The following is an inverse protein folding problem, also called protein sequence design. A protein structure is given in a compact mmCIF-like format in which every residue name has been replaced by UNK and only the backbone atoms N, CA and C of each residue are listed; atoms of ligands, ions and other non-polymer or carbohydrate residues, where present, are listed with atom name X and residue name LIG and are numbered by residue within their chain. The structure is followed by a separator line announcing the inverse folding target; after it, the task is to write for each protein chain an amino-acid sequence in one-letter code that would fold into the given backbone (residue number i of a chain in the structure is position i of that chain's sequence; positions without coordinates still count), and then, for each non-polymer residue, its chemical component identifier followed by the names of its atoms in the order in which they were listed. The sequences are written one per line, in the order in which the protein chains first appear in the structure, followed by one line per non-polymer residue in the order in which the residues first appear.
data_IF_769137986027
#
_entry.id   IF_769137986027
#
_cell.length_a   1.000
_cell.length_b   1.000
_cell.length_c   1.000
_cell.angle_alpha   90.00
_cell.angle_beta   90.00
_cell.angle_gamma   90.00
#
_symmetry.space_group_name_H-M   'P 1'
#
loop_
_entity.id
_entity.type
_entity.pdbx_description
1 polymer ?
#
# COMPACT_ATOMS: atom_id res chain seq x y z
N UNK A 1 11.26 -8.04 -14.92
CA UNK A 1 10.97 -7.88 -13.35
C UNK A 1 11.04 -9.03 -12.57
N UNK A 2 11.04 -8.59 -10.96
CA UNK A 2 10.89 -10.09 -10.25
C UNK A 2 10.48 -9.29 -8.71
N UNK A 3 9.57 -10.26 -7.91
CA UNK A 3 9.36 -9.37 -6.92
C UNK A 3 10.14 -10.42 -5.67
N UNK A 4 10.82 -9.71 -4.63
CA UNK A 4 11.25 -10.30 -3.55
C UNK A 4 10.65 -9.73 -2.05
N UNK A 5 11.06 -10.37 -1.44
CA UNK A 5 10.89 -9.92 0.02
C UNK A 5 12.09 -8.66 0.50
N UNK A 6 11.17 -7.71 1.18
CA UNK A 6 12.23 -6.30 1.49
C UNK A 6 12.42 -6.53 2.74
N UNK A 7 13.71 -5.85 3.22
CA UNK A 7 14.59 -5.53 4.31
C UNK A 7 14.79 -4.67 4.57
N UNK A 8 15.47 -3.91 5.50
CA UNK A 8 15.54 -2.85 6.33
C UNK A 8 16.37 -1.78 5.46
N UNK A 9 17.26 -2.50 4.25
CA UNK A 9 18.27 -1.95 3.01
C UNK A 9 17.32 -1.63 2.40
N UNK A 10 15.80 -1.83 2.29
CA UNK A 10 14.92 -0.85 1.27
C UNK A 10 14.22 0.31 1.58
N UNK A 11 14.35 0.44 2.87
CA UNK A 11 13.76 1.32 3.42
C UNK A 11 13.93 3.04 3.03
N UNK A 12 15.22 3.16 2.68
CA UNK A 12 15.29 4.20 1.79
C UNK A 12 14.65 4.48 0.93
N UNK A 13 14.40 3.85 0.06
CA UNK A 13 13.80 3.47 -1.35
C UNK A 13 12.25 3.91 -0.99
N UNK A 14 11.72 2.95 -0.35
CA UNK A 14 10.76 3.01 0.14
C UNK A 14 9.66 4.36 0.55
N UNK A 15 10.58 4.88 2.00
CA UNK A 15 10.40 6.19 2.37
C UNK A 15 10.37 7.54 0.89
N UNK A 16 11.44 6.96 0.10
CA UNK A 16 11.27 8.44 -0.61
C UNK A 16 10.00 8.03 -2.16
N UNK A 17 9.84 7.07 -2.10
CA UNK A 17 8.46 6.75 -3.11
C UNK A 17 7.26 7.06 -2.66
N UNK A 18 7.17 6.40 -0.86
CA UNK A 18 6.02 6.37 -0.09
C UNK A 18 5.69 8.37 0.00
N UNK A 19 6.77 9.33 0.01
CA UNK A 19 6.15 11.00 0.40
C UNK A 19 5.76 11.39 -0.87
N UNK A 20 6.52 10.73 -2.24
CA UNK A 20 5.87 11.07 -3.37
C UNK A 20 4.50 10.84 -3.73
N UNK A 21 3.77 9.60 -2.88
CA UNK A 21 2.29 8.94 -3.18
C UNK A 21 1.62 9.80 -2.26
N UNK A 22 2.06 10.74 -1.46
CA UNK A 22 1.30 11.56 -0.19
C UNK A 22 0.01 12.16 -0.86
N UNK A 23 0.27 13.19 -1.55
CA UNK A 23 -0.60 13.81 -2.44
C UNK A 23 -1.85 13.34 -3.14
N UNK A 24 -1.57 12.28 -3.70
CA UNK A 24 -2.62 11.53 -4.47
C UNK A 24 -3.65 10.56 -3.50
N UNK A 25 -3.09 10.12 -2.32
CA UNK A 25 -3.75 9.78 -1.38
C UNK A 25 -4.94 10.73 -0.35
N UNK A 26 -4.84 12.06 -0.45
CA UNK A 26 -5.54 12.67 0.29
C UNK A 26 -6.70 12.74 -0.40
N UNK A 27 -8.02 12.37 0.53
CA UNK A 27 -9.31 12.88 -0.24
C UNK A 27 -9.66 14.22 -0.90
N UNK A 28 -10.23 14.91 -1.54
CA UNK A 28 -10.46 15.77 -1.96
C UNK A 28 -11.55 16.69 -1.49
N UNK A 29 -12.33 15.96 -0.34
CA UNK A 29 -13.25 16.32 0.64
C UNK A 29 -12.49 16.61 2.08
N UNK A 30 -11.25 16.52 2.15
CA UNK A 30 -10.33 16.91 3.45
C UNK A 30 -10.17 18.34 3.34
N UNK A 31 -10.69 19.50 3.63
CA UNK A 31 -10.21 20.36 3.07
C UNK A 31 -8.78 21.35 3.99
N UNK A 32 -7.71 20.67 3.95
CA UNK A 32 -7.00 21.24 4.60
C UNK A 32 -5.22 22.02 3.85
N UNK A 33 -4.77 22.55 4.35
CA UNK A 33 -3.17 23.20 4.40
C UNK A 33 -2.74 21.74 3.03
N UNK A 34 -2.15 21.51 2.11
CA UNK A 34 -1.26 20.67 1.92
C UNK A 34 0.14 20.21 2.35
N UNK A 35 0.75 21.26 2.98
CA UNK A 35 1.51 21.76 3.50
C UNK A 35 1.43 21.54 4.95
N UNK A 36 0.41 21.24 5.62
CA UNK A 36 0.47 20.65 7.59
C UNK A 36 -0.07 19.42 6.83
N UNK A 37 -0.61 18.90 6.11
CA UNK A 37 -0.73 17.39 5.33
C UNK A 37 0.55 17.07 5.39
N UNK A 38 1.59 17.59 4.68
CA UNK A 38 2.62 16.69 3.99
C UNK A 38 3.57 16.62 5.52
N UNK A 39 3.28 17.52 6.56
CA UNK A 39 4.33 17.51 7.78
C UNK A 39 3.87 16.26 8.59
N UNK A 40 2.63 16.67 8.83
CA UNK A 40 1.82 15.01 9.76
C UNK A 40 1.97 13.36 8.58
N UNK A 41 1.73 13.68 7.43
CA UNK A 41 2.21 11.96 7.18
C UNK A 41 3.76 12.33 6.70
N UNK A 42 5.08 12.86 6.58
CA UNK A 42 6.01 12.56 6.96
C UNK A 42 6.09 12.09 8.35
N UNK A 43 5.59 12.47 9.73
CA UNK A 43 5.83 12.44 10.70
C UNK A 43 5.68 10.84 10.91
N UNK A 44 4.51 10.11 10.38
CA UNK A 44 4.03 9.18 10.73
C UNK A 44 4.73 8.10 9.69
N UNK A 45 5.51 8.51 8.32
CA UNK A 45 6.15 7.84 7.59
C UNK A 45 7.46 7.56 8.41
N UNK A 46 8.09 8.19 9.18
CA UNK A 46 9.40 8.43 9.86
C UNK A 46 9.24 6.95 10.81
N UNK A 47 8.44 6.72 11.53
CA UNK A 47 7.96 5.70 12.26
C UNK A 47 7.71 3.99 11.79
N UNK A 48 7.53 4.23 10.65
CA UNK A 48 6.66 3.32 9.75
C UNK A 48 7.43 1.80 9.36
N UNK A 49 8.99 1.90 9.33
CA UNK A 49 9.84 1.06 9.39
C UNK A 49 9.70 0.13 10.55
N UNK A 50 10.12 0.65 11.71
CA UNK A 50 9.49 0.61 13.00
C UNK A 50 8.65 -0.06 13.16
N UNK A 51 7.58 0.24 13.16
CA UNK A 51 6.11 -0.36 12.95
C UNK A 51 5.75 -1.38 11.81
N UNK A 52 6.64 -1.37 10.95
CA UNK A 52 7.14 -2.69 10.05
C UNK A 52 7.60 -3.80 10.85
N UNK A 53 8.17 -3.46 11.85
CA UNK A 53 9.65 -4.67 12.60
C UNK A 53 8.42 -5.21 13.56
N UNK A 54 7.82 -4.09 14.40
CA UNK A 54 7.36 -4.47 15.56
C UNK A 54 5.76 -5.25 15.15
N UNK A 55 5.25 -4.63 14.71
CA UNK A 55 4.05 -5.60 13.53
C UNK A 55 4.19 -7.07 12.89
N UNK A 56 5.55 -7.20 12.70
CA UNK A 56 5.81 -8.39 12.40
C UNK A 56 5.14 -8.12 10.86
N UNK A 57 4.84 -7.12 9.95
CA UNK A 57 4.48 -6.91 8.50
C UNK A 57 5.71 -7.71 7.87
N UNK A 58 4.97 -7.79 6.46
CA UNK A 58 6.11 -8.34 5.41
C UNK A 58 6.10 -6.70 4.28
N UNK A 59 7.32 -6.85 3.53
CA UNK A 59 7.83 -6.20 2.30
C UNK A 59 7.94 -7.24 1.18
N UNK A 60 7.26 -6.65 0.19
CA UNK A 60 7.79 -7.06 -1.18
C UNK A 60 8.35 -5.49 -1.83
N UNK A 61 9.11 -6.26 -2.53
CA UNK A 61 10.27 -5.02 -3.21
C UNK A 61 10.25 -5.56 -4.79
N UNK A 62 9.35 -4.76 -5.90
CA UNK A 62 9.21 -5.15 -7.18
C UNK A 62 10.64 -4.54 -7.65
N UNK A 63 11.58 -5.56 -8.53
CA UNK A 63 12.93 -5.07 -9.23
C UNK A 63 12.89 -5.08 -10.63
N UNK A 64 13.08 -4.32 -11.18
CA UNK A 64 13.79 -4.63 -12.75
C UNK A 64 14.72 -5.25 -13.04
N UNK A 65 14.27 -6.13 -13.85
CA UNK A 65 15.29 -7.53 -14.35
C UNK A 65 16.77 -7.30 -14.49
N UNK A 66 17.06 -6.27 -15.77
CA UNK A 66 18.16 -5.73 -15.41
C UNK A 66 18.62 -4.95 -14.97
N UNK A 67 18.80 -4.55 -13.80
CA UNK A 67 19.32 -3.79 -12.97
C UNK A 67 19.51 -3.86 -11.60
N UNK A 68 18.84 -4.32 -11.58
CA UNK A 68 17.96 -4.67 -9.86
C UNK A 68 17.74 -3.39 -9.04
N UNK A 69 17.75 -2.68 -10.02
CA UNK A 69 16.89 -1.43 -9.39
C UNK A 69 15.49 -1.69 -8.61
N UNK A 70 14.94 -1.13 -7.81
CA UNK A 70 13.86 -2.01 -6.85
C UNK A 70 12.89 -0.10 -7.80
N UNK A 71 11.93 -0.63 -8.08
CA UNK A 71 10.67 -0.13 -8.73
C UNK A 71 9.36 0.32 -7.99
N UNK A 72 9.15 -0.51 -7.16
CA UNK A 72 7.73 -0.48 -6.72
C UNK A 72 8.27 -1.48 -5.09
N UNK A 73 7.06 -0.78 -4.49
CA UNK A 73 7.19 -2.15 -3.07
C UNK A 73 5.47 -2.30 -2.87
N UNK A 74 5.09 -2.86 -1.79
CA UNK A 74 4.20 -3.63 -0.64
C UNK A 74 4.37 -4.24 0.25
N UNK A 75 3.46 -3.27 1.54
CA UNK A 75 3.94 -3.90 2.65
C UNK A 75 2.28 -4.59 3.18
N UNK A 76 1.92 -5.42 3.61
CA UNK A 76 1.25 -6.50 4.03
C UNK A 76 1.46 -6.30 5.40
N UNK A 77 0.31 -6.11 5.91
CA UNK A 77 -0.21 -6.44 7.42
C UNK A 77 -0.47 -7.93 7.33
N UNK A 78 -0.30 -9.11 8.31
CA UNK A 78 -0.64 -10.40 8.34
C UNK A 78 -1.43 -11.22 9.47
N UNK A 79 -1.38 -10.09 10.42
CA UNK A 79 -2.08 -10.27 11.57
C UNK A 79 -3.62 -9.58 11.86
N UNK A 80 -4.13 -8.71 10.73
CA UNK A 80 -5.36 -7.93 10.81
C UNK A 80 -6.59 -8.83 10.39
N UNK A 81 -7.60 -8.45 11.70
CA UNK A 81 -8.82 -8.88 11.47
C UNK A 81 -9.73 -7.95 11.08
N UNK A 82 -10.67 -8.65 10.82
CA UNK A 82 -11.85 -7.52 9.87
C UNK A 82 -12.43 -7.05 11.37
N UNK A 83 -13.02 -6.00 10.98
CA UNK A 83 -13.69 -5.16 12.02
C UNK A 83 -15.18 -6.13 12.73
N UNK A 84 -15.75 -6.55 11.98
CA UNK A 84 -17.42 -6.72 11.92
C UNK A 84 -17.28 -8.14 12.31
N UNK A 85 -16.53 -9.07 11.54
CA UNK A 85 -16.66 -10.63 11.49
C UNK A 85 -15.37 -11.06 12.60
N UNK A 86 -14.56 -10.19 12.41
CA UNK A 86 -12.71 -10.81 13.41
C UNK A 86 -12.23 -11.52 12.57
N UNK A 87 -12.64 -11.87 11.52
CA UNK A 87 -11.89 -12.65 9.98
C UNK A 87 -10.66 -12.27 10.17
N UNK A 88 -9.40 -13.14 10.26
CA UNK A 88 -7.91 -12.81 10.01
C UNK A 88 -7.56 -12.83 8.31
N UNK A 89 -7.22 -11.32 8.16
CA UNK A 89 -7.33 -10.90 6.94
C UNK A 89 -5.61 -10.67 6.07
N UNK A 90 -5.03 -10.35 5.09
CA UNK A 90 -3.97 -10.18 5.02
C UNK A 90 -4.36 -8.58 4.19
N UNK A 91 -3.70 -7.07 5.19
CA UNK A 91 -4.00 -6.19 4.98
C UNK A 91 -3.08 -5.27 4.74
N UNK A 92 -3.19 -4.57 2.74
CA UNK A 92 -2.08 -4.13 2.06
C UNK A 92 -2.10 -2.48 3.29
N UNK A 93 -1.53 -2.07 3.71
CA UNK A 93 -0.89 -1.62 4.52
C UNK A 93 -0.60 0.25 3.57
N UNK A 94 0.22 -0.47 2.58
CA UNK A 94 1.57 0.67 1.20
C UNK A 94 1.30 -0.36 0.49
N UNK A 95 1.52 0.58 -1.22
CA UNK A 95 1.75 -0.16 -2.33
C UNK A 95 2.05 1.61 -3.22
N UNK A 96 3.22 1.16 -3.86
CA UNK A 96 3.29 2.39 -4.22
C UNK A 96 4.29 1.77 -5.81
N UNK A 97 4.05 2.40 -6.72
CA UNK A 97 5.39 1.77 -7.91
C UNK A 97 6.19 3.22 -8.35
N UNK A 98 7.36 3.58 -8.72
CA UNK A 98 7.63 4.78 -9.49
C UNK A 98 7.07 5.00 -10.42
N UNK A 99 7.08 6.45 -10.63
CA UNK A 99 5.94 6.92 -12.01
C UNK A 99 6.23 6.63 -13.20
N UNK A 100 7.45 6.24 -13.77
CA UNK A 100 7.89 5.65 -14.85
C UNK A 100 7.37 4.40 -15.06
N UNK A 101 7.44 3.60 -14.15
CA UNK A 101 7.13 2.14 -14.07
C UNK A 101 5.67 2.17 -14.01
N UNK A 102 4.70 2.87 -13.80
CA UNK A 102 3.36 2.38 -13.63
C UNK A 102 2.72 1.97 -14.82
N UNK A 103 1.84 1.49 -14.92
CA UNK A 103 1.03 0.96 -16.40
C UNK A 103 1.71 -0.15 -17.05
N UNK A 104 2.72 -0.71 -16.59
CA UNK A 104 4.12 -1.71 -16.80
C UNK A 104 3.45 -3.15 -15.69
N UNK A 105 2.69 -3.40 -15.16
CA UNK A 105 2.03 -4.50 -14.82
C UNK A 105 2.83 -4.70 -13.51
N UNK A 106 3.69 -3.55 -12.85
CA UNK A 106 4.31 -3.85 -11.40
C UNK A 106 3.36 -3.63 -10.21
N UNK A 107 2.52 -3.10 -10.03
CA UNK A 107 1.35 -2.89 -9.22
C UNK A 107 0.78 -4.40 -8.97
N UNK A 108 0.43 -5.05 -9.84
CA UNK A 108 -0.15 -6.26 -10.21
C UNK A 108 0.81 -7.33 -9.99
N UNK A 109 1.77 -7.36 -10.42
CA UNK A 109 3.21 -8.47 -9.34
C UNK A 109 3.33 -8.28 -8.51
N UNK A 110 3.09 -6.92 -7.91
CA UNK A 110 3.20 -6.82 -6.42
C UNK A 110 2.11 -7.20 -5.40
N UNK A 111 0.91 -7.28 -6.19
CA UNK A 111 -0.38 -7.81 -5.35
C UNK A 111 -0.57 -9.10 -5.61
N UNK A 112 0.10 -10.47 -6.34
CA UNK A 112 0.26 -11.16 -6.87
C UNK A 112 1.22 -11.80 -5.64
N UNK A 113 2.41 -10.96 -5.43
CA UNK A 113 2.94 -11.68 -4.23
C UNK A 113 2.24 -11.58 -2.66
N UNK A 114 1.70 -10.78 -2.88
CA UNK A 114 0.87 -10.66 -1.52
C UNK A 114 -0.10 -11.87 -1.12
N UNK A 115 -1.09 -12.00 -2.81
CA UNK A 115 -1.86 -12.96 -2.00
C UNK A 115 -1.33 -14.11 -2.21
N UNK A 116 0.08 -14.59 -3.25
CA UNK A 116 0.24 -15.65 -2.94
C UNK A 116 0.95 -16.19 -1.50
N UNK A 117 1.44 -15.11 -0.95
CA UNK A 117 1.54 -14.90 0.64
C UNK A 117 0.57 -15.36 1.54
N UNK A 118 -0.65 -15.19 1.40
CA UNK A 118 -1.33 -15.17 1.87
C UNK A 118 -1.99 -16.44 1.86
N UNK A 119 -2.42 -16.89 0.96
CA UNK A 119 -2.24 -18.46 0.14
C UNK A 119 -2.06 -19.30 1.48
N UNK A 120 -0.12 -18.89 1.01
CA UNK A 120 0.54 -20.03 1.71
C UNK A 120 0.59 -19.97 3.24
N UNK A 121 0.43 -18.63 3.65
CA UNK A 121 -0.35 -18.61 5.28
C UNK A 121 -1.74 -18.91 5.88
N UNK A 122 -2.38 -19.40 4.88
CA UNK A 122 -3.85 -19.57 5.03
C UNK A 122 -4.56 -18.74 5.83
N UNK A 123 -4.37 -17.51 4.96
CA UNK A 123 -4.92 -16.01 5.47
C UNK A 123 -6.20 -15.82 4.35
N UNK A 124 -7.18 -15.97 4.49
CA UNK A 124 -8.57 -16.76 3.76
C UNK A 124 -8.99 -14.94 2.91
N UNK A 125 -8.55 -14.13 3.69
CA UNK A 125 -8.77 -12.80 2.93
C UNK A 125 -7.69 -11.61 2.49
N UNK A 126 -7.54 -11.17 1.71
CA UNK A 126 -6.59 -10.11 1.32
C UNK A 126 -7.55 -8.72 1.28
N UNK A 127 -7.30 -7.75 2.14
CA UNK A 127 -7.77 -6.32 2.14
C UNK A 127 -6.97 -5.05 1.93
N UNK A 128 -7.55 -3.74 1.53
CA UNK A 128 -7.43 -2.50 1.47
C UNK A 128 -7.94 -1.43 1.97
N UNK A 129 -7.67 -0.51 1.50
CA UNK A 129 -8.29 0.98 1.70
C UNK A 129 -7.95 1.10 0.86
N UNK A 130 -8.73 2.47 -0.03
CA UNK A 130 -8.17 3.18 -1.13
C UNK A 130 -9.12 4.40 -1.24
N UNK A 131 -8.90 5.45 -1.56
CA UNK A 131 -9.21 7.10 -1.65
C UNK A 131 -10.31 6.96 -3.06
N UNK A 132 -11.32 7.27 -3.05
CA UNK A 132 -12.49 7.59 -3.79
C UNK A 132 -12.28 7.92 -5.37
N UNK A 133 -11.89 8.91 -4.88
CA UNK A 133 -10.89 9.66 -6.10
C UNK A 133 -9.72 9.11 -6.68
N UNK A 134 -8.91 7.97 -6.20
CA UNK A 134 -7.95 7.74 -6.85
C UNK A 134 -8.77 6.25 -7.53
N UNK A 135 -8.98 6.89 -8.98
CA UNK A 135 -9.42 6.04 -10.02
C UNK A 135 -8.94 5.19 -10.29
N UNK A 136 -7.78 5.48 -10.76
CA UNK A 136 -6.49 4.54 -11.72
C UNK A 136 -6.42 3.88 -10.80
N UNK A 137 -5.76 3.80 -9.25
CA UNK A 137 -5.84 2.49 -8.08
C UNK A 137 -6.99 1.59 -7.77
N UNK A 138 -8.55 1.66 -8.10
CA UNK A 138 -9.45 1.38 -8.25
C UNK A 138 -9.47 0.73 -9.43
N UNK A 139 -9.12 1.13 -10.65
CA UNK A 139 -9.23 0.27 -11.40
C UNK A 139 -8.43 -0.87 -11.44
N UNK A 140 -7.20 -1.02 -11.06
CA UNK A 140 -6.01 -1.73 -10.45
C UNK A 140 -6.82 -2.94 -10.25
N UNK A 141 -7.58 -2.41 -8.59
CA UNK A 141 -8.00 -3.51 -7.63
C UNK A 141 -9.01 -4.23 -8.03
N UNK A 142 -10.14 -3.85 -8.94
CA UNK A 142 -11.07 -4.16 -9.34
C UNK A 142 -10.95 -5.14 -10.41
N UNK A 143 -9.56 -4.93 -11.30
CA UNK A 143 -9.22 -6.15 -12.05
C UNK A 143 -8.52 -6.95 -11.69
N UNK A 144 -8.12 -6.94 -10.41
CA UNK A 144 -7.43 -8.09 -10.06
C UNK A 144 -8.34 -9.16 -8.77
N UNK A 145 -9.54 -8.48 -8.77
CA UNK A 145 -10.62 -9.07 -8.07
C UNK A 145 -11.07 -9.09 -6.68
N UNK A 146 -10.83 -7.72 -6.36
CA UNK A 146 -11.15 -6.64 -4.97
C UNK A 146 -12.48 -5.78 -5.31
N UNK A 147 -13.53 -6.69 -4.39
CA UNK A 147 -14.59 -6.24 -4.45
C UNK A 147 -14.76 -5.13 -3.36
N UNK A 148 -15.86 -3.57 -4.15
CA UNK A 148 -16.09 -2.84 -2.29
C UNK A 148 -16.85 -3.19 -1.44
N UNK A 149 -16.29 -3.56 -0.28
CA UNK A 149 -17.06 -3.57 0.86
C UNK A 149 -17.90 -2.79 1.28
N UNK A 150 -17.36 -1.46 2.29
CA UNK A 150 -17.66 -0.08 2.68
C UNK A 150 -17.11 1.21 1.69
N UNK A 151 -17.79 1.73 2.54
CA UNK A 151 -18.02 3.44 2.32
C UNK A 151 -17.56 4.52 3.50
N UNK A 152 -16.26 4.80 3.22
CA UNK A 152 -16.20 5.95 3.98
C UNK A 152 -16.54 6.91 3.77
N UNK A 153 -17.75 7.66 4.78
CA UNK A 153 -18.17 9.13 4.16
C UNK A 153 -17.77 10.05 5.45
N UNK A 154 -17.87 11.62 5.30
CA UNK A 154 -17.25 12.64 5.66
C UNK A 154 -18.46 13.71 5.12
N UNK A 155 -18.51 14.56 6.25
CA UNK A 155 -19.22 15.97 5.82
C UNK A 155 -18.47 16.93 7.08
N UNK A 156 -18.23 18.00 6.64
CA UNK A 156 -17.63 19.20 6.99
C UNK A 156 -18.24 19.65 7.95
N UNK A 157 -18.13 20.23 8.74
CA UNK A 157 -19.18 20.83 9.23
C UNK A 157 -18.93 22.81 9.38
N UNK A 158 -18.02 23.07 9.21
CA UNK A 158 -17.26 24.37 9.03
C UNK A 158 -17.68 24.95 7.17
#
# INVERSE_FOLDING_TARGET
MRVRLGDVRDWPFMYALGKLGIPHSISPWRKQPMEETLKYRESILRGFWTWIQQSGSVVFIAEASEKTQSIGYLVLQTSSREELTGVLQGWIMDIAVLPEWRGKGVGRELLRAAEDYCGEQKIPYLGLAVSSHNVRALHLYEQFGFAEERKLMVKRLE
#
